data_IF_834215954243
#
_entry.id   IF_834215954243
#
_cell.length_a   1.000
_cell.length_b   1.000
_cell.length_c   1.000
_cell.angle_alpha   90.00
_cell.angle_beta   90.00
_cell.angle_gamma   90.00
#
_symmetry.space_group_name_H-M   'P 1'
#
loop_
_entity.id
_entity.type
_entity.pdbx_description
1 polymer ?
#
# COMPACT_ATOMS: atom_id res chain seq x y z
N UNK A 1 3.31 -14.44 -1.82
CA UNK A 1 2.30 -13.54 -3.09
C UNK A 1 3.08 -12.17 -3.12
N UNK A 2 3.80 -12.27 -4.59
CA UNK A 2 4.71 -11.11 -4.60
C UNK A 2 4.03 -9.95 -5.01
N UNK A 3 4.18 -8.96 -3.80
CA UNK A 3 3.84 -7.84 -4.39
C UNK A 3 4.34 -6.90 -5.58
N UNK A 4 4.25 -7.18 -6.31
CA UNK A 4 4.78 -6.50 -7.39
C UNK A 4 4.19 -4.80 -7.69
N UNK A 5 5.54 -4.47 -7.08
CA UNK A 5 5.67 -3.29 -6.60
C UNK A 5 6.02 -2.75 -7.63
N UNK A 6 5.21 -2.10 -8.88
CA UNK A 6 5.53 -1.94 -10.08
C UNK A 6 6.76 -0.38 -10.02
N UNK A 7 8.02 -0.57 -10.59
CA UNK A 7 9.10 0.46 -10.00
C UNK A 7 8.74 1.53 -10.02
N UNK A 8 9.25 2.53 -8.71
CA UNK A 8 10.14 3.42 -9.05
C UNK A 8 10.52 3.99 -10.40
N UNK A 9 10.08 5.05 -11.14
CA UNK A 9 10.36 5.82 -12.05
C UNK A 9 11.16 6.34 -11.26
N UNK A 10 12.43 6.47 -10.86
CA UNK A 10 13.25 7.72 -10.32
C UNK A 10 13.49 8.36 -11.79
N UNK A 11 13.19 9.47 -11.71
CA UNK A 11 13.12 11.10 -12.44
C UNK A 11 14.22 11.35 -11.50
N UNK A 12 15.38 11.44 -12.21
CA UNK A 12 16.29 12.69 -11.87
C UNK A 12 15.93 14.22 -12.16
N UNK A 13 16.26 14.17 -10.42
CA UNK A 13 15.53 16.08 -9.70
C UNK A 13 14.42 16.19 -8.57
N UNK A 14 14.20 15.18 -8.17
CA UNK A 14 13.16 15.21 -6.97
C UNK A 14 13.41 14.51 -6.55
N UNK A 15 13.75 14.78 -4.81
CA UNK A 15 13.77 14.16 -3.53
C UNK A 15 12.63 14.00 -3.01
N UNK A 16 11.36 12.59 -3.22
CA UNK A 16 10.82 12.18 -3.06
C UNK A 16 10.55 11.33 -1.91
N UNK A 17 10.31 11.96 -0.67
CA UNK A 17 10.70 10.86 0.45
C UNK A 17 9.70 9.63 0.43
N UNK A 18 8.36 9.69 0.08
CA UNK A 18 7.44 8.68 0.08
C UNK A 18 6.77 7.83 -1.61
N UNK A 19 6.95 7.11 -1.87
CA UNK A 19 6.12 6.53 -2.88
C UNK A 19 4.98 6.69 -3.23
N UNK A 20 4.49 6.58 -4.05
CA UNK A 20 3.17 6.19 -4.43
C UNK A 20 2.49 5.04 -4.53
N UNK A 21 1.86 4.65 -3.36
CA UNK A 21 1.12 3.20 -3.10
C UNK A 21 0.05 2.40 -4.77
N UNK A 22 0.18 1.61 -5.04
CA UNK A 22 -1.02 1.37 -6.36
C UNK A 22 -1.10 -0.17 -5.62
N UNK A 23 -2.41 -0.15 -4.58
CA UNK A 23 -3.19 -1.84 -4.89
C UNK A 23 -3.58 -2.31 -5.72
N UNK A 24 -3.13 -3.55 -6.08
CA UNK A 24 -3.26 -4.53 -7.27
C UNK A 24 -4.63 -5.30 -6.74
N UNK A 25 -5.65 -5.22 -7.09
CA UNK A 25 -7.34 -5.93 -6.83
C UNK A 25 -7.29 -6.91 -7.72
N UNK A 26 -7.34 -7.98 -7.70
CA UNK A 26 -8.45 -9.11 -8.74
C UNK A 26 -9.26 -10.03 -8.22
N UNK A 27 -10.19 -9.94 -8.96
CA UNK A 27 -11.64 -10.55 -8.71
C UNK A 27 -11.43 -12.16 -9.03
N UNK A 28 -11.79 -12.83 -8.12
CA UNK A 28 -11.78 -14.25 -7.71
C UNK A 28 -11.55 -15.07 -8.28
N UNK A 29 -13.58 -14.09 -8.98
CA UNK A 29 -14.44 -15.16 -9.86
C UNK A 29 -14.23 -14.60 -11.21
N UNK A 30 -14.25 -13.50 -11.71
CA UNK A 30 -14.25 -12.88 -12.67
C UNK A 30 -12.71 -12.09 -13.23
N UNK A 31 -11.49 -12.62 -12.50
CA UNK A 31 -10.39 -12.35 -12.73
C UNK A 31 -9.93 -11.09 -13.34
N UNK A 32 -11.16 -10.21 -13.29
CA UNK A 32 -10.79 -8.64 -13.36
C UNK A 32 -9.67 -8.33 -12.82
N UNK A 33 -8.80 -7.38 -13.49
CA UNK A 33 -7.86 -6.72 -12.42
C UNK A 33 -8.00 -5.43 -12.08
N UNK A 34 -7.94 -4.68 -11.28
CA UNK A 34 -8.37 -3.24 -10.78
C UNK A 34 -6.91 -2.68 -10.18
N UNK A 35 -6.37 -1.68 -10.63
CA UNK A 35 -5.58 -1.02 -9.75
C UNK A 35 -6.20 0.73 -9.43
N UNK A 36 -5.77 0.50 -8.15
CA UNK A 36 -6.34 2.20 -7.01
C UNK A 36 -5.02 2.47 -6.61
N UNK A 37 -5.11 4.12 -7.09
CA UNK A 37 -3.94 4.83 -6.38
C UNK A 37 -4.36 5.25 -5.08
N UNK A 38 -3.70 4.98 -3.81
CA UNK A 38 -3.84 5.94 -2.31
C UNK A 38 -2.80 6.85 -2.22
N UNK A 39 -2.89 8.06 -1.78
CA UNK A 39 -2.51 8.90 -0.82
C UNK A 39 -1.12 8.21 -0.91
N UNK A 40 -0.18 9.31 -0.67
CA UNK A 40 1.25 9.16 0.07
C UNK A 40 1.10 8.81 1.23
N UNK A 41 1.78 7.66 1.97
CA UNK A 41 1.83 7.25 3.14
C UNK A 41 2.90 7.33 3.59
N UNK A 42 4.13 7.27 5.08
CA UNK A 42 5.59 6.50 5.05
C UNK A 42 5.22 5.11 5.49
N UNK A 43 3.92 4.98 6.14
CA UNK A 43 3.71 3.63 6.72
C UNK A 43 2.66 3.17 5.79
N UNK A 44 2.44 2.05 5.26
CA UNK A 44 1.53 1.32 5.03
C UNK A 44 1.83 -0.03 5.01
N UNK A 45 0.88 -0.87 5.42
CA UNK A 45 0.48 -2.47 6.36
C UNK A 45 -0.54 -2.86 5.31
N UNK A 46 -0.50 -4.14 4.58
CA UNK A 46 -1.64 -4.50 4.32
C UNK A 46 -1.56 -5.63 5.14
N UNK A 47 -2.78 -6.21 5.57
CA UNK A 47 -3.53 -7.06 6.42
C UNK A 47 -2.94 -7.36 7.76
N UNK A 48 -2.44 -5.92 8.39
CA UNK A 48 -2.32 -6.23 10.03
C UNK A 48 -3.35 -6.07 10.59
N UNK A 49 -3.08 -6.38 12.14
CA UNK A 49 -3.90 -6.13 13.08
C UNK A 49 -5.40 -5.07 13.20
N UNK A 50 -6.54 -5.47 12.79
CA UNK A 50 -7.43 -4.26 12.97
C UNK A 50 -7.19 -4.08 14.73
N UNK A 51 -7.01 -2.77 14.75
CA UNK A 51 -6.52 -2.40 16.12
C UNK A 51 -8.16 -2.15 17.07
N UNK A 52 -8.23 -2.60 18.13
CA UNK A 52 -9.35 -2.68 18.99
C UNK A 52 -9.17 -1.10 19.52
N UNK A 53 -10.78 -0.95 19.40
CA UNK A 53 -11.29 0.37 19.71
C UNK A 53 -10.95 0.51 21.70
N UNK A 54 -9.65 1.11 22.31
CA UNK A 54 -9.69 0.88 23.76
C UNK A 54 -8.22 0.45 24.38
N UNK A 55 -7.47 -0.26 23.39
CA UNK A 55 -6.36 -1.34 24.17
C UNK A 55 -5.39 -0.16 24.56
N UNK A 56 -5.43 -0.19 26.15
CA UNK A 56 -4.19 0.91 26.41
C UNK A 56 -2.83 0.34 25.93
N UNK A 57 -2.12 1.13 26.34
CA UNK A 57 -0.82 0.87 26.08
C UNK A 57 -0.01 -0.26 27.32
N UNK A 58 0.58 -0.84 27.06
CA UNK A 58 1.42 -1.37 28.26
C UNK A 58 2.92 -0.62 28.45
N UNK A 59 3.14 0.13 29.69
CA UNK A 59 4.45 0.62 29.88
C UNK A 59 5.39 -0.39 29.62
#
# INVERSE_FOLDING_TARGET
MELGGKGLIWKCGSAKTTKKIVLRMECTQCKYRKQMPLKRCKHFELGGDKKCKGQMIQF
#
